data_IF_203003629030
#
_entry.id   IF_203003629030
#
_cell.length_a   1.000
_cell.length_b   1.000
_cell.length_c   1.000
_cell.angle_alpha   90.00
_cell.angle_beta   90.00
_cell.angle_gamma   90.00
#
_symmetry.space_group_name_H-M   'P 1'
#
loop_
_entity.id
_entity.type
_entity.pdbx_description
1 polymer ?
#
# COMPACT_ATOMS: atom_id res chain seq x y z
N UNK A 1 0.95 -74.16 27.08
CA UNK A 1 2.72 -73.55 27.22
C UNK A 1 2.95 -73.93 26.04
N UNK A 2 3.82 -73.38 25.47
CA UNK A 2 4.78 -73.75 23.91
C UNK A 2 3.76 -73.65 22.75
N UNK A 3 3.81 -72.81 21.48
CA UNK A 3 4.80 -72.00 21.13
C UNK A 3 3.93 -71.71 19.72
N UNK A 4 4.09 -70.44 18.65
CA UNK A 4 4.54 -70.60 17.28
C UNK A 4 3.77 -69.05 16.18
N UNK A 5 4.55 -68.46 16.01
CA UNK A 5 4.73 -67.94 14.42
C UNK A 5 3.61 -66.99 13.88
N UNK A 6 3.89 -65.53 14.00
CA UNK A 6 4.02 -65.14 12.72
C UNK A 6 3.13 -64.27 12.02
N UNK A 7 3.34 -63.03 10.71
CA UNK A 7 3.35 -62.30 10.07
C UNK A 7 1.78 -60.76 10.21
N UNK A 8 2.86 -59.96 10.18
CA UNK A 8 1.96 -59.30 9.21
C UNK A 8 1.28 -58.09 9.59
N UNK A 9 1.40 -56.55 10.13
CA UNK A 9 0.42 -55.53 10.12
C UNK A 9 0.97 -54.98 8.63
N UNK A 10 0.08 -55.27 7.74
CA UNK A 10 -0.26 -53.68 6.48
C UNK A 10 -2.00 -53.47 7.19
N UNK A 11 -1.57 -52.16 7.68
CA UNK A 11 -3.09 -51.14 7.62
C UNK A 11 -2.30 -50.03 6.78
N UNK A 12 -3.13 -49.61 5.87
CA UNK A 12 -3.26 -48.09 4.94
C UNK A 12 -4.49 -47.89 5.27
N UNK A 13 -3.84 -46.51 5.90
CA UNK A 13 -5.34 -45.45 6.42
C UNK A 13 -5.10 -44.47 7.46
N UNK A 14 -3.66 -43.62 6.84
CA UNK A 14 -4.26 -42.25 7.30
C UNK A 14 -4.40 -41.38 5.84
N UNK A 15 -5.28 -40.74 6.04
CA UNK A 15 -5.99 -39.66 5.22
C UNK A 15 -5.51 -38.67 6.11
N UNK A 16 -4.24 -38.27 5.95
CA UNK A 16 -4.06 -36.81 7.09
C UNK A 16 -4.25 -35.48 5.87
N UNK A 17 -5.58 -35.35 6.21
CA UNK A 17 -5.88 -33.72 5.80
C UNK A 17 -4.95 -32.65 6.24
N UNK A 18 -3.62 -32.59 5.32
CA UNK A 18 -2.92 -31.77 5.35
C UNK A 18 -3.19 -30.25 5.16
N UNK A 19 -3.70 -29.65 5.93
CA UNK A 19 -4.33 -28.30 6.07
C UNK A 19 -3.29 -27.73 5.36
N UNK A 20 -3.18 -26.53 3.98
CA UNK A 20 -2.05 -26.39 4.05
C UNK A 20 -1.93 -25.27 5.22
N UNK A 21 -0.75 -25.11 5.55
CA UNK A 21 -0.13 -24.27 6.71
C UNK A 21 -0.48 -23.05 6.34
N UNK A 22 -1.17 -22.05 6.56
CA UNK A 22 -1.67 -20.68 6.36
C UNK A 22 0.08 -20.28 6.51
N UNK A 23 0.72 -19.86 5.33
CA UNK A 23 1.95 -18.85 5.81
C UNK A 23 1.61 -17.80 6.07
N UNK A 24 1.27 -17.61 7.60
CA UNK A 24 1.66 -16.81 8.50
C UNK A 24 2.94 -15.81 7.68
N UNK A 25 2.41 -14.87 6.65
CA UNK A 25 3.70 -13.93 6.14
C UNK A 25 4.19 -13.07 7.58
N UNK A 26 5.62 -13.32 7.66
CA UNK A 26 6.36 -12.93 9.14
C UNK A 26 6.06 -11.31 8.47
N UNK A 27 5.72 -10.54 9.26
CA UNK A 27 4.59 -9.24 9.18
C UNK A 27 5.73 -8.24 8.42
N UNK A 28 5.80 -8.33 7.11
CA UNK A 28 6.86 -7.32 6.53
C UNK A 28 6.56 -5.75 6.94
N UNK A 29 7.75 -5.20 7.68
CA UNK A 29 7.51 -3.62 8.09
C UNK A 29 7.80 -2.99 6.68
N UNK A 30 6.68 -3.07 5.66
CA UNK A 30 7.05 -2.28 4.62
C UNK A 30 6.76 -0.85 4.89
N UNK A 31 7.95 -0.08 5.00
CA UNK A 31 7.94 1.52 4.85
C UNK A 31 8.16 1.93 3.70
N UNK A 32 6.74 3.05 2.92
CA UNK A 32 7.02 3.95 1.98
C UNK A 32 8.36 4.49 1.64
N UNK A 33 8.65 4.58 0.95
CA UNK A 33 9.31 5.71 0.29
C UNK A 33 9.44 7.21 0.60
N UNK A 34 9.94 8.20 0.48
CA UNK A 34 9.27 9.75 -0.43
C UNK A 34 9.05 9.22 -1.49
N UNK A 35 9.05 8.62 -2.12
CA UNK A 35 8.85 8.49 -3.96
C UNK A 35 7.61 8.02 -4.13
N UNK A 36 7.28 6.76 -3.24
CA UNK A 36 5.77 6.20 -3.10
C UNK A 36 4.93 7.46 -2.20
N UNK A 37 4.90 8.24 -1.35
CA UNK A 37 4.72 9.19 -0.32
C UNK A 37 4.23 10.99 -1.74
N UNK A 38 4.95 10.84 -2.75
CA UNK A 38 4.68 11.44 -3.99
C UNK A 38 3.89 10.90 -5.11
N UNK A 39 4.02 9.69 -4.93
CA UNK A 39 2.95 8.97 -5.66
C UNK A 39 1.77 8.89 -5.42
N UNK A 40 1.77 9.10 -4.02
CA UNK A 40 0.27 8.71 -3.51
C UNK A 40 -0.20 10.54 -2.75
N UNK A 41 0.20 11.26 -3.24
CA UNK A 41 -0.39 12.34 -2.94
C UNK A 41 -0.81 13.11 -4.31
N UNK A 42 0.37 12.76 -5.08
CA UNK A 42 -0.61 12.81 -6.96
C UNK A 42 -1.39 12.40 -6.90
N UNK A 43 -1.73 11.35 -6.18
CA UNK A 43 -2.69 9.95 -6.66
C UNK A 43 -4.26 10.34 -5.72
N UNK A 44 -4.71 11.38 -4.97
CA UNK A 44 -5.78 11.53 -4.33
C UNK A 44 -6.81 12.07 -4.68
N UNK A 45 -8.24 11.72 -4.73
CA UNK A 45 -9.02 12.30 -5.08
C UNK A 45 -9.01 13.84 -6.08
N UNK A 46 -8.93 14.89 -5.15
CA UNK A 46 -8.41 16.05 -5.73
C UNK A 46 -7.15 16.81 -6.38
N UNK A 47 -6.40 15.70 -6.29
CA UNK A 47 -4.94 16.18 -7.59
C UNK A 47 -5.49 15.11 -8.77
N UNK A 48 -6.47 13.46 -8.59
CA UNK A 48 -6.52 13.37 -10.04
C UNK A 48 -7.75 14.19 -10.73
N UNK A 49 -8.70 14.35 -10.32
CA UNK A 49 -9.40 16.20 -10.25
C UNK A 49 -8.78 16.51 -11.43
N UNK A 50 -7.72 17.24 -10.81
CA UNK A 50 -6.88 18.62 -11.48
C UNK A 50 -6.48 17.61 -13.11
N UNK A 51 -6.08 16.48 -13.07
CA UNK A 51 -5.21 16.12 -13.87
C UNK A 51 -6.27 15.39 -14.99
N UNK A 52 -7.46 14.21 -14.57
CA UNK A 52 -8.41 14.10 -15.69
C UNK A 52 -9.48 15.31 -16.05
N UNK A 53 -10.03 16.38 -14.98
CA UNK A 53 -10.84 17.00 -15.86
C UNK A 53 -10.06 18.09 -16.53
N UNK A 54 -9.25 18.81 -15.91
CA UNK A 54 -8.60 20.17 -16.34
C UNK A 54 -7.48 20.13 -16.84
N UNK A 55 -6.56 18.90 -17.53
CA UNK A 55 -5.72 18.17 -18.19
C UNK A 55 -4.32 18.74 -17.57
N UNK A 56 -4.37 18.97 -16.39
CA UNK A 56 -3.02 19.98 -15.54
C UNK A 56 -2.27 19.17 -15.54
N UNK A 57 -0.37 19.15 -15.46
CA UNK A 57 0.36 18.74 -15.18
C UNK A 57 0.44 18.86 -14.05
N UNK A 58 0.52 17.80 -12.98
CA UNK A 58 0.97 18.15 -11.31
C UNK A 58 2.51 17.60 -11.02
N UNK A 59 2.61 18.45 -10.33
CA UNK A 59 4.21 18.75 -9.38
C UNK A 59 4.13 18.55 -8.13
N UNK A 60 4.57 17.24 -7.61
CA UNK A 60 4.63 16.47 -6.28
C UNK A 60 6.00 17.21 -6.06
N UNK A 61 6.04 18.29 -4.38
CA UNK A 61 7.05 18.31 -3.51
C UNK A 61 6.87 18.24 -2.46
N UNK A 62 7.85 17.42 -1.95
CA UNK A 62 8.27 17.72 -0.29
C UNK A 62 8.64 18.61 0.48
N UNK A 63 7.72 19.20 1.11
CA UNK A 63 7.79 20.27 2.18
C UNK A 63 8.50 19.92 3.17
N UNK A 64 8.34 18.62 3.74
CA UNK A 64 8.52 18.45 5.12
C UNK A 64 8.66 16.31 5.21
N UNK A 65 9.63 16.26 6.02
CA UNK A 65 9.91 14.91 6.29
C UNK A 65 10.00 14.63 7.51
N UNK A 66 9.22 14.15 8.34
CA UNK A 66 9.73 13.94 9.77
C UNK A 66 9.15 12.71 10.15
N UNK A 67 10.00 11.51 10.93
CA UNK A 67 9.98 9.97 11.10
C UNK A 67 8.86 9.63 10.12
N UNK A 68 8.12 8.97 10.60
CA UNK A 68 7.43 8.22 9.10
C UNK A 68 5.95 8.87 8.80
N UNK A 69 6.41 9.77 8.35
CA UNK A 69 5.63 11.21 7.96
C UNK A 69 6.47 12.23 7.21
N UNK A 70 5.71 12.37 5.53
CA UNK A 70 5.96 13.23 4.86
C UNK A 70 4.84 14.19 4.10
N UNK A 71 5.37 15.33 4.28
CA UNK A 71 4.24 15.87 3.75
C UNK A 71 4.42 16.87 2.53
N UNK A 72 3.44 16.70 1.70
CA UNK A 72 3.55 16.60 0.18
C UNK A 72 2.51 17.53 -0.76
N UNK A 73 2.97 18.76 -0.87
CA UNK A 73 2.56 19.94 -1.69
C UNK A 73 2.23 19.27 -3.12
N UNK A 74 0.95 19.25 -3.35
CA UNK A 74 0.99 19.35 -5.00
C UNK A 74 0.35 20.53 -5.94
N UNK A 75 1.31 20.92 -6.85
CA UNK A 75 0.77 21.99 -7.70
C UNK A 75 0.38 21.54 -8.98
N UNK A 76 -0.75 22.11 -9.99
CA UNK A 76 -1.07 21.87 -10.93
C UNK A 76 -1.02 22.77 -11.93
N UNK A 77 -0.66 22.62 -12.86
CA UNK A 77 -0.26 23.58 -14.08
C UNK A 77 -1.31 23.14 -15.29
N UNK A 78 -2.56 23.98 -15.95
CA UNK A 78 -3.06 23.96 -16.53
C UNK A 78 -2.25 24.64 -18.23
N UNK A 79 -2.85 24.17 -18.88
CA UNK A 79 -2.11 24.91 -20.40
C UNK A 79 -2.98 26.15 -20.39
N UNK A 80 -2.13 27.12 -20.56
CA UNK A 80 -2.41 29.16 -20.56
C UNK A 80 -2.81 29.23 -19.36
N UNK A 81 -2.84 28.48 -18.29
CA UNK A 81 -3.00 29.70 -16.63
C UNK A 81 -1.62 29.63 -16.08
N UNK A 82 -1.82 30.09 -14.67
CA UNK A 82 -0.65 29.71 -13.49
C UNK A 82 -0.30 28.21 -13.18
N UNK A 83 0.23 28.32 -12.30
CA UNK A 83 0.48 27.39 -11.63
C UNK A 83 -0.67 27.48 -10.56
N UNK A 84 -1.21 26.50 -9.85
CA UNK A 84 -1.94 26.36 -8.86
C UNK A 84 -2.14 25.77 -7.73
N UNK A 85 -2.00 25.53 -6.35
CA UNK A 85 -1.72 24.90 -5.46
C UNK A 85 -3.17 23.89 -5.60
N UNK A 86 -2.72 22.56 -5.78
CA UNK A 86 -3.87 21.61 -5.54
C UNK A 86 -3.92 21.54 -3.63
N UNK A 87 -3.13 21.24 -3.40
CA UNK A 87 -3.24 20.84 -1.68
C UNK A 87 -1.70 20.21 -1.20
N UNK A 88 -2.16 20.21 -0.11
CA UNK A 88 -0.67 19.63 0.82
C UNK A 88 -1.39 18.65 1.75
N UNK A 89 -0.63 17.20 1.30
CA UNK A 89 -0.88 16.15 2.14
C UNK A 89 0.25 15.71 2.71
N UNK A 90 -0.04 14.98 3.76
CA UNK A 90 0.38 14.45 4.86
C UNK A 90 0.74 12.80 4.60
N UNK A 91 1.90 12.28 4.34
CA UNK A 91 1.61 10.88 3.97
C UNK A 91 2.40 9.88 4.85
N UNK A 92 1.26 8.86 5.71
CA UNK A 92 1.93 8.31 6.75
C UNK A 92 2.96 6.83 5.71
N UNK A 93 4.64 6.79 6.15
CA UNK A 93 4.61 5.88 5.02
C UNK A 93 4.74 4.33 5.61
N UNK A 94 4.22 4.34 7.09
CA UNK A 94 4.40 2.88 7.48
C UNK A 94 2.79 2.07 7.04
N UNK A 95 1.98 3.35 7.14
CA UNK A 95 0.20 2.58 6.81
C UNK A 95 0.04 3.27 5.40
N UNK A 96 0.55 4.27 4.68
CA UNK A 96 0.12 4.43 3.72
C UNK A 96 -1.02 4.93 3.87
N UNK A 97 -1.20 5.79 4.91
CA UNK A 97 -2.64 6.92 5.34
C UNK A 97 -2.26 8.21 4.30
N UNK A 98 -3.22 8.60 3.46
CA UNK A 98 -3.46 10.07 2.87
C UNK A 98 -3.99 10.94 3.86
N UNK A 99 -3.98 11.89 4.77
CA UNK A 99 -4.81 13.22 5.02
C UNK A 99 -4.61 14.42 4.17
N UNK A 100 -5.14 15.43 3.93
CA UNK A 100 -5.30 16.73 3.52
C UNK A 100 -5.60 17.68 5.27
N UNK A 101 -4.45 18.89 4.74
CA UNK A 101 -4.56 19.41 5.98
C UNK A 101 -6.34 19.96 6.18
N UNK A 102 -6.77 20.41 4.50
CA UNK A 102 -8.24 21.61 4.69
C UNK A 102 -9.63 20.22 4.47
N UNK A 103 -8.97 18.84 4.24
CA UNK A 103 -10.31 18.16 3.96
C UNK A 103 -9.87 16.47 4.28
N UNK A 104 -10.46 16.05 6.06
CA UNK A 104 -10.10 14.59 5.92
C UNK A 104 -11.66 13.65 5.57
N UNK A 105 -11.50 12.91 5.08
CA UNK A 105 -10.33 11.63 4.71
C UNK A 105 -9.72 12.60 3.42
N UNK A 106 -8.42 12.42 2.39
CA UNK A 106 -8.02 12.84 1.81
C UNK A 106 -7.54 11.42 0.76
N UNK A 107 -8.05 10.15 1.36
CA UNK A 107 -7.86 8.79 0.28
C UNK A 107 -8.95 8.71 -0.11
N UNK A 108 -9.14 8.05 -0.83
CA UNK A 108 -10.23 6.98 -1.57
C UNK A 108 -10.16 5.75 -2.04
N UNK A 109 -10.73 4.73 -2.29
CA UNK A 109 -10.59 3.37 -2.61
C UNK A 109 -9.67 3.46 -3.66
N UNK A 110 -9.01 3.97 -4.50
CA UNK A 110 -8.06 4.32 -5.30
C UNK A 110 -6.79 4.47 -4.81
N UNK A 111 -7.02 5.18 -4.12
CA UNK A 111 -5.60 5.78 -3.34
C UNK A 111 -4.88 4.73 -2.46
N UNK A 112 -6.23 4.23 -1.26
CA UNK A 112 -6.22 2.86 -0.80
C UNK A 112 -5.32 1.60 -1.59
N UNK A 113 -6.15 1.43 -2.86
CA UNK A 113 -5.44 0.27 -3.96
C UNK A 113 -4.13 0.96 -4.46
N UNK A 114 -3.66 2.03 -4.67
CA UNK A 114 -2.39 2.11 -4.49
C UNK A 114 -1.59 2.39 -3.89
N UNK A 115 -1.88 2.23 -2.58
CA UNK A 115 -1.11 2.39 -1.03
C UNK A 115 -0.34 0.85 -0.94
N UNK A 116 -1.91 0.08 -0.87
CA UNK A 116 -1.38 -1.54 -0.93
C UNK A 116 -0.77 -2.28 -2.03
N UNK A 117 -0.50 -1.58 -3.53
CA UNK A 117 0.27 -1.99 -4.04
C UNK A 117 1.91 -1.58 -4.12
N UNK A 118 1.86 0.06 -3.52
CA UNK A 118 3.79 0.08 -3.31
C UNK A 118 3.78 -0.64 -1.80
N UNK A 119 3.69 -0.42 -1.00
CA UNK A 119 3.34 -1.52 0.16
C UNK A 119 3.60 -2.95 -0.15
N UNK A 120 3.37 -3.41 -0.93
CA UNK A 120 3.88 -4.73 -0.68
C UNK A 120 5.10 -5.04 -1.94
N UNK A 121 5.57 -3.71 -3.01
CA UNK A 121 6.64 -3.74 -3.61
C UNK A 121 7.78 -3.75 -2.71
N UNK A 122 7.33 -3.69 -1.48
CA UNK A 122 8.64 -3.19 -0.45
C UNK A 122 8.42 -4.75 0.47
N UNK A 123 7.63 -5.61 -0.05
CA UNK A 123 7.95 -6.42 1.14
C UNK A 123 7.82 -7.86 -0.06
N UNK A 124 9.06 -7.98 -0.17
CA UNK A 124 9.44 -9.44 -1.55
C UNK A 124 9.11 -11.01 -0.56
#
# INVERSE_FOLDING_TARGET
MAVFFNRAMRCSGAVAFLLPMSAFSFGCPAVLTTADAKQLAMFTPNARAFHDNLHATLTPAVVEAVGDTVRVRVTARQPGQSVEEVGTYTVHLRTGRVTDEDQEPADDDKTVALSKRLMKRHCP
#
